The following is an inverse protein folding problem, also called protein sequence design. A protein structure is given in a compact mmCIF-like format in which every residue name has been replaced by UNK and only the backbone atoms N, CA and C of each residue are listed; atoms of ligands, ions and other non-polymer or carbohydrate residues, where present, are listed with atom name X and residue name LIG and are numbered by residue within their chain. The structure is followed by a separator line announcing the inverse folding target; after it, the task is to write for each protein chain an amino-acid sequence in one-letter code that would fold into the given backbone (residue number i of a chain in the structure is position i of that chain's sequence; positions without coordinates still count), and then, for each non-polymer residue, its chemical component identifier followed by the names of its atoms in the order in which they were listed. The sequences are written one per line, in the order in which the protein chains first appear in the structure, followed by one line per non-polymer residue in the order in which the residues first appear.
data_IF_654969874870
#
_entry.id   IF_654969874870
#
_cell.length_a   1.000
_cell.length_b   1.000
_cell.length_c   1.000
_cell.angle_alpha   90.00
_cell.angle_beta   90.00
_cell.angle_gamma   90.00
#
_symmetry.space_group_name_H-M   'P 1'
#
loop_
_entity.id
_entity.type
_entity.pdbx_description
1 polymer ?
#
# COMPACT_ATOMS: atom_id res chain seq x y z
N UNK A 1 16.18 -6.38 -15.41
CA UNK A 1 15.81 -5.14 -14.71
C UNK A 1 17.31 -4.90 -13.92
N UNK A 2 18.40 -5.65 -14.15
CA UNK A 2 19.70 -5.11 -13.30
C UNK A 2 20.49 -4.14 -13.39
N UNK A 3 20.36 -3.13 -14.30
CA UNK A 3 21.28 -1.70 -14.32
C UNK A 3 20.60 -0.91 -13.58
N UNK A 4 19.57 -0.75 -13.53
CA UNK A 4 18.96 0.35 -12.15
C UNK A 4 18.96 -0.20 -10.43
N UNK A 5 18.77 -1.19 -10.77
CA UNK A 5 19.07 -1.79 -9.09
C UNK A 5 20.27 -1.27 -8.64
N UNK A 6 21.36 -1.46 -9.63
CA UNK A 6 23.04 -1.65 -9.24
C UNK A 6 23.15 0.09 -8.55
N UNK A 7 22.15 0.89 -9.53
CA UNK A 7 22.67 2.41 -9.32
C UNK A 7 21.49 2.94 -7.83
N UNK A 8 20.40 1.92 -7.11
CA UNK A 8 19.62 2.04 -6.01
C UNK A 8 20.49 1.70 -5.18
N UNK A 9 21.29 0.34 -5.10
CA UNK A 9 22.73 0.18 -4.32
C UNK A 9 23.13 1.14 -3.80
N UNK A 10 23.60 1.43 -5.02
CA UNK A 10 24.97 2.79 -5.08
C UNK A 10 24.20 4.03 -4.04
N UNK A 11 22.92 4.49 -4.43
CA UNK A 11 22.48 5.31 -4.04
C UNK A 11 22.51 5.16 -2.23
N UNK A 12 21.68 4.21 -1.66
CA UNK A 12 21.62 3.43 -0.68
C UNK A 12 22.82 3.49 0.20
N UNK A 13 23.97 2.96 -0.28
CA UNK A 13 25.21 3.03 0.64
C UNK A 13 25.35 4.16 1.02
N UNK A 14 25.63 5.04 -0.33
CA UNK A 14 26.25 6.41 -0.08
C UNK A 14 25.18 7.30 1.18
N UNK A 15 24.04 6.49 1.15
CA UNK A 15 22.78 7.52 1.74
C UNK A 15 23.13 6.71 3.75
N UNK A 16 22.84 5.30 3.75
CA UNK A 16 22.26 5.04 4.66
C UNK A 16 23.93 3.99 5.24
N UNK A 17 24.48 3.71 4.56
CA UNK A 17 26.08 3.11 5.05
C UNK A 17 27.30 4.42 5.42
N UNK A 18 28.01 3.06 6.32
CA UNK A 18 29.29 3.47 6.55
C UNK A 18 30.15 3.47 5.62
N UNK A 19 31.31 4.74 5.21
CA UNK A 19 32.82 4.03 4.24
C UNK A 19 32.98 2.26 4.65
N UNK A 20 33.34 1.35 3.64
CA UNK A 20 33.75 0.53 4.05
C UNK A 20 32.88 -0.68 4.67
N UNK A 21 31.42 -0.23 5.62
CA UNK A 21 30.69 -0.98 5.95
C UNK A 21 30.30 -1.88 4.98
N UNK A 22 30.01 -3.72 5.02
CA UNK A 22 30.13 -4.36 4.58
C UNK A 22 28.20 -5.27 5.16
N UNK A 23 27.20 -5.25 4.17
CA UNK A 23 26.18 -5.90 4.58
C UNK A 23 25.94 -7.36 3.46
N UNK A 24 26.06 -8.25 3.92
CA UNK A 24 25.56 -9.92 3.55
C UNK A 24 24.36 -9.66 2.93
N UNK A 25 24.26 -8.99 1.46
CA UNK A 25 23.35 -8.93 0.45
C UNK A 25 24.17 -9.02 -0.86
N UNK A 26 23.43 -10.12 -1.83
CA UNK A 26 23.58 -10.95 -3.15
C UNK A 26 22.26 -10.29 -3.64
N UNK A 27 22.58 -9.81 -5.22
CA UNK A 27 21.69 -9.44 -6.04
C UNK A 27 22.02 -10.23 -6.92
N UNK A 28 21.39 -11.51 -7.44
CA UNK A 28 20.93 -12.40 -8.11
C UNK A 28 20.40 -11.90 -9.58
N UNK A 29 21.16 -11.56 -10.56
CA UNK A 29 20.12 -11.14 -11.68
C UNK A 29 19.69 -12.21 -12.79
N UNK A 30 19.67 -13.70 -12.49
CA UNK A 30 19.46 -14.44 -13.16
C UNK A 30 17.45 -14.78 -13.15
N UNK A 31 17.23 -15.61 -14.16
CA UNK A 31 16.05 -15.91 -14.28
C UNK A 31 15.58 -17.10 -13.55
N UNK A 32 14.14 -16.92 -12.74
CA UNK A 32 14.50 -18.41 -12.10
C UNK A 32 13.00 -18.44 -12.58
N UNK A 33 12.10 -19.78 -12.38
CA UNK A 33 10.61 -20.42 -12.44
C UNK A 33 10.42 -21.36 -11.74
N UNK A 34 9.78 -20.54 -10.65
CA UNK A 34 8.37 -20.69 -9.56
C UNK A 34 7.93 -21.92 -10.23
N UNK A 35 7.13 -21.81 -11.75
CA UNK A 35 6.14 -22.71 -11.88
C UNK A 35 6.54 -24.18 -12.79
N UNK A 36 8.35 -24.02 -12.64
CA UNK A 36 8.62 -25.44 -13.41
C UNK A 36 8.34 -26.60 -12.32
N UNK A 37 7.73 -27.49 -12.54
CA UNK A 37 7.53 -28.82 -12.00
C UNK A 37 8.81 -29.60 -11.18
N UNK A 38 8.58 -30.18 -10.32
CA UNK A 38 9.58 -30.85 -10.22
C UNK A 38 10.14 -32.35 -10.65
N UNK A 39 11.48 -32.56 -11.32
CA UNK A 39 11.97 -33.29 -12.08
C UNK A 39 11.85 -32.69 -13.61
N UNK A 40 11.27 -31.59 -14.07
CA UNK A 40 11.46 -30.72 -14.89
C UNK A 40 12.82 -30.38 -15.30
N UNK A 41 13.38 -30.83 -16.32
CA UNK A 41 15.07 -30.11 -16.73
C UNK A 41 14.96 -28.83 -17.18
N UNK A 42 15.94 -28.28 -16.16
CA UNK A 42 15.92 -26.37 -16.24
C UNK A 42 16.51 -26.57 -18.30
N UNK A 43 15.78 -25.07 -18.43
CA UNK A 43 16.24 -25.08 -20.19
C UNK A 43 17.25 -23.97 -19.28
N UNK A 44 18.19 -23.85 -19.93
CA UNK A 44 19.45 -23.37 -20.07
C UNK A 44 19.39 -21.47 -19.76
N UNK A 45 18.40 -20.96 -19.76
CA UNK A 45 17.81 -19.48 -19.81
C UNK A 45 16.66 -19.25 -18.58
N UNK A 46 16.76 -20.31 -17.81
CA UNK A 46 15.51 -20.07 -16.41
C UNK A 46 16.05 -21.17 -15.58
N UNK A 47 15.77 -21.28 -14.03
CA UNK A 47 16.37 -22.07 -12.99
C UNK A 47 14.98 -22.48 -12.53
N UNK A 48 14.94 -23.88 -12.08
CA UNK A 48 13.71 -24.30 -11.39
C UNK A 48 14.02 -24.02 -9.73
N UNK A 49 12.84 -24.13 -9.48
CA UNK A 49 13.32 -24.02 -7.80
C UNK A 49 14.40 -24.86 -7.36
N UNK A 50 14.55 -26.22 -7.25
CA UNK A 50 15.67 -27.02 -7.06
C UNK A 50 16.98 -26.05 -7.26
N UNK A 51 17.35 -25.64 -8.12
CA UNK A 51 18.28 -24.96 -8.36
C UNK A 51 18.47 -23.71 -7.52
N UNK A 52 17.52 -23.14 -7.76
CA UNK A 52 17.45 -21.74 -7.02
C UNK A 52 17.61 -22.47 -5.32
N UNK A 53 16.68 -23.02 -4.66
CA UNK A 53 17.35 -23.71 -3.56
C UNK A 53 18.54 -23.74 -3.31
N UNK A 54 19.53 -24.74 -4.23
CA UNK A 54 21.06 -24.81 -3.85
C UNK A 54 22.08 -23.47 -4.14
N UNK A 55 21.58 -22.59 -5.02
CA UNK A 55 22.21 -21.42 -5.32
C UNK A 55 21.82 -20.78 -3.78
N UNK A 56 20.86 -20.66 -3.50
CA UNK A 56 20.31 -19.66 -2.34
C UNK A 56 21.15 -20.37 -0.90
N UNK A 57 21.35 -21.41 -0.63
CA UNK A 57 22.06 -22.55 0.13
C UNK A 57 23.81 -21.55 0.26
N UNK A 58 23.94 -21.58 -1.13
CA UNK A 58 25.46 -21.89 -1.40
C UNK A 58 25.64 -20.33 -0.84
N UNK A 59 25.30 -19.50 -1.45
CA UNK A 59 25.35 -18.18 -1.09
C UNK A 59 25.33 -17.75 0.32
N UNK A 60 24.27 -18.22 1.11
CA UNK A 60 23.75 -18.28 2.61
C UNK A 60 24.88 -18.38 3.26
N UNK A 61 25.87 -19.67 3.05
CA UNK A 61 27.22 -20.24 3.45
C UNK A 61 28.49 -19.09 3.69
N UNK A 62 28.50 -18.43 2.58
CA UNK A 62 29.23 -16.63 2.46
C UNK A 62 28.62 -15.39 3.43
N UNK A 63 27.61 -16.04 4.15
CA UNK A 63 27.24 -14.51 4.76
C UNK A 63 28.00 -14.49 6.45
N UNK A 64 28.10 -13.50 7.03
CA UNK A 64 28.58 -13.11 8.74
C UNK A 64 27.37 -13.70 9.35
N UNK A 65 26.45 -13.45 8.87
CA UNK A 65 24.69 -13.47 9.42
C UNK A 65 24.10 -14.97 8.84
N UNK A 66 23.31 -15.41 9.86
CA UNK A 66 22.11 -16.08 9.34
C UNK A 66 20.97 -15.67 7.82
N UNK A 67 20.83 -16.17 6.81
CA UNK A 67 20.09 -15.70 6.29
C UNK A 67 18.81 -15.09 6.51
N UNK A 68 18.24 -14.40 6.44
CA UNK A 68 16.51 -13.91 6.90
C UNK A 68 15.69 -13.92 6.12
N UNK A 69 16.21 -12.84 4.81
CA UNK A 69 14.73 -12.77 3.88
C UNK A 69 15.95 -12.95 2.29
N UNK A 70 14.86 -13.78 1.40
CA UNK A 70 15.18 -13.58 0.36
C UNK A 70 13.78 -12.85 -0.87
N UNK A 71 13.89 -12.09 -1.75
CA UNK A 71 13.37 -11.07 -2.25
C UNK A 71 13.27 -11.43 -3.69
N UNK A 72 12.04 -11.60 -4.57
CA UNK A 72 11.59 -12.05 -5.76
C UNK A 72 11.08 -11.36 -6.55
N UNK A 73 11.77 -10.41 -7.35
CA UNK A 73 11.21 -9.60 -8.31
C UNK A 73 10.68 -9.66 -9.44
N UNK A 74 9.86 -9.94 -10.23
CA UNK A 74 8.90 -9.72 -10.08
C UNK A 74 7.46 -11.45 -10.02
N UNK A 75 6.48 -11.47 -9.51
CA UNK A 75 5.97 -12.97 -9.66
C UNK A 75 5.99 -12.72 -11.11
N UNK A 76 5.40 -11.91 -12.23
CA UNK A 76 5.02 -12.25 -13.42
C UNK A 76 6.40 -12.70 -14.06
N UNK A 77 7.55 -12.42 -13.64
CA UNK A 77 8.49 -12.71 -14.36
C UNK A 77 9.36 -14.07 -14.03
N UNK A 78 9.11 -14.60 -12.74
CA UNK A 78 9.34 -15.40 -11.83
C UNK A 78 8.69 -16.64 -12.61
N UNK A 79 7.28 -16.72 -13.18
CA UNK A 79 6.67 -17.24 -12.94
C UNK A 79 5.70 -17.80 -15.05
N UNK A 80 7.03 -18.01 -15.57
CA UNK A 80 6.87 -17.83 -16.64
C UNK A 80 5.79 -19.02 -16.95
N UNK A 81 4.53 -18.63 -17.95
CA UNK A 81 3.63 -19.51 -18.44
C UNK A 81 2.32 -19.83 -17.52
N UNK A 82 2.89 -19.85 -16.01
CA UNK A 82 1.48 -19.57 -15.11
C UNK A 82 0.58 -18.43 -15.85
N UNK A 83 -0.22 -19.11 -15.18
CA UNK A 83 -1.98 -18.30 -15.42
C UNK A 83 -2.19 -17.73 -13.96
N UNK A 84 -1.61 -16.74 -13.43
CA UNK A 84 -1.96 -15.93 -12.00
C UNK A 84 -3.79 -16.05 -11.80
N UNK A 85 -4.66 -16.06 -12.63
CA UNK A 85 -6.21 -16.20 -12.41
C UNK A 85 -5.83 -17.87 -12.02
N UNK A 86 -5.65 -18.74 -12.63
CA UNK A 86 -5.81 -20.01 -12.08
C UNK A 86 -5.44 -20.83 -10.98
N UNK A 87 -5.95 -20.86 -9.80
CA UNK A 87 -6.19 -21.28 -8.76
C UNK A 87 -4.94 -22.46 -8.22
N UNK A 88 -4.81 -23.85 -9.94
CA UNK A 88 -4.14 -24.24 -9.91
C UNK A 88 -2.36 -24.22 -10.05
N UNK A 89 -2.94 -23.26 -10.84
CA UNK A 89 -1.17 -22.86 -11.22
C UNK A 89 -0.52 -21.93 -10.04
N UNK A 90 -1.11 -21.33 -9.23
CA UNK A 90 -0.97 -20.39 -8.09
C UNK A 90 -0.55 -21.46 -7.02
N UNK A 91 -1.44 -22.22 -6.78
CA UNK A 91 -0.63 -23.27 -5.76
C UNK A 91 0.37 -24.30 -6.22
N UNK A 92 0.88 -24.36 -7.34
CA UNK A 92 2.47 -24.58 -7.52
C UNK A 92 3.21 -23.67 -7.27
N UNK A 93 3.17 -22.49 -7.81
CA UNK A 93 4.30 -21.44 -7.69
C UNK A 93 3.83 -21.44 -6.03
N UNK A 94 3.16 -21.08 -5.03
CA UNK A 94 2.79 -21.27 -3.97
C UNK A 94 3.76 -21.86 -2.75
N UNK A 95 3.63 -23.41 -3.36
CA UNK A 95 4.24 -24.68 -3.16
C UNK A 95 5.77 -24.43 -2.89
N UNK A 96 6.58 -24.29 -4.37
CA UNK A 96 7.50 -23.64 -5.03
C UNK A 96 8.03 -22.74 -3.64
N UNK A 97 7.45 -21.29 -2.89
CA UNK A 97 7.64 -20.63 -2.22
C UNK A 97 7.88 -20.88 -0.63
N UNK A 98 7.11 -22.00 -0.39
CA UNK A 98 7.46 -22.95 0.82
C UNK A 98 7.94 -23.55 0.58
N UNK A 99 8.62 -24.06 -0.01
CA UNK A 99 9.32 -24.84 -0.43
C UNK A 99 10.49 -23.97 0.18
N UNK A 100 11.32 -22.92 -0.64
CA UNK A 100 12.53 -21.86 -0.37
C UNK A 100 12.33 -21.57 0.97
N UNK A 101 11.49 -21.30 1.57
CA UNK A 101 11.04 -20.40 2.81
C UNK A 101 11.84 -21.73 3.74
N UNK A 102 11.00 -23.03 3.63
CA UNK A 102 11.53 -24.11 5.11
C UNK A 102 12.91 -24.71 5.01
N UNK A 103 13.31 -24.84 3.18
CA UNK A 103 14.52 -25.61 3.24
C UNK A 103 15.80 -24.46 2.98
N UNK A 104 15.24 -22.98 3.05
CA UNK A 104 16.31 -22.17 2.99
C UNK A 104 16.26 -21.21 4.64
N UNK A 105 15.35 -21.66 5.32
CA UNK A 105 15.06 -21.50 6.50
C UNK A 105 14.94 -19.60 6.77
N UNK A 106 14.39 -19.15 5.66
CA UNK A 106 14.52 -17.21 5.81
C UNK A 106 12.70 -17.36 5.03
N UNK A 107 12.74 -15.75 5.18
CA UNK A 107 11.57 -15.14 4.90
C UNK A 107 11.21 -14.85 3.24
N UNK A 108 10.24 -15.65 2.70
CA UNK A 108 10.41 -15.13 1.07
C UNK A 108 9.17 -14.11 0.82
N UNK A 109 9.81 -12.78 0.35
CA UNK A 109 9.26 -11.73 0.07
C UNK A 109 9.13 -11.61 -2.06
N UNK A 110 7.68 -11.51 -1.70
CA UNK A 110 7.23 -11.31 -3.52
C UNK A 110 6.97 -10.25 -4.07
N UNK A 111 7.71 -9.61 -4.79
CA UNK A 111 6.72 -8.32 -5.71
C UNK A 111 5.85 -8.58 -6.75
N UNK A 112 4.50 -8.38 -6.36
CA UNK A 112 3.52 -8.24 -7.23
C UNK A 112 3.12 -7.20 -7.56
N UNK A 113 2.65 -6.91 -9.19
CA UNK A 113 1.76 -5.78 -9.56
C UNK A 113 0.62 -5.70 -9.23
N UNK A 114 0.00 -4.11 -9.38
CA UNK A 114 -1.55 -4.38 -9.25
C UNK A 114 -2.03 -4.28 -10.64
N UNK A 115 -3.27 -5.36 -10.69
CA UNK A 115 -4.19 -4.77 -12.51
C UNK A 115 -4.19 -3.84 -12.56
N UNK A 116 -4.35 -3.64 -13.73
CA UNK A 116 -4.31 -1.81 -13.80
C UNK A 116 -5.83 -1.37 -13.74
N UNK A 117 -6.69 -2.43 -13.83
CA UNK A 117 -7.89 -1.79 -13.65
C UNK A 117 -8.68 -2.70 -12.59
N UNK A 118 -9.01 -2.09 -11.57
CA UNK A 118 -9.91 -3.42 -10.35
C UNK A 118 -9.36 -2.55 -8.75
N UNK A 119 -11.18 -1.58 -8.63
CA UNK A 119 -11.49 -1.61 -7.34
C UNK A 119 -12.71 -3.00 -7.66
N UNK A 120 -11.79 -3.81 -6.09
CA UNK A 120 -13.07 -5.08 -5.93
C UNK A 120 -12.57 -6.59 -6.88
N UNK A 121 -13.53 -7.73 -6.12
CA UNK A 121 -12.31 -8.61 -5.35
C UNK A 121 -12.17 -10.25 -6.39
N UNK A 122 -12.10 -10.42 -7.32
CA UNK A 122 -12.25 -11.56 -8.13
C UNK A 122 -10.67 -11.63 -9.05
N UNK A 123 -10.46 -12.57 -8.58
CA UNK A 123 -8.99 -12.97 -9.11
C UNK A 123 -7.34 -12.85 -8.51
N UNK A 124 -7.77 -11.77 -7.48
CA UNK A 124 -6.78 -11.12 -6.48
C UNK A 124 -6.87 -12.32 -5.00
N UNK A 125 -8.11 -13.14 -4.88
CA UNK A 125 -8.09 -13.47 -3.42
C UNK A 125 -7.90 -14.54 -3.33
N UNK A 126 -6.84 -15.05 -4.34
CA UNK A 126 -6.23 -16.63 -3.90
C UNK A 126 -5.05 -16.37 -3.17
N UNK A 127 -4.00 -15.66 -3.87
CA UNK A 127 -2.60 -15.13 -3.43
C UNK A 127 -2.56 -14.14 -2.29
N UNK A 128 -3.93 -13.76 -2.10
CA UNK A 128 -3.80 -12.74 -0.92
C UNK A 128 -4.25 -13.92 0.21
N UNK A 129 -4.83 -15.11 0.13
CA UNK A 129 -5.60 -16.06 1.14
C UNK A 129 -4.26 -16.70 1.48
N UNK A 130 -3.56 -17.09 0.73
CA UNK A 130 -2.61 -17.99 0.89
C UNK A 130 -0.99 -17.32 1.74
N UNK A 131 -0.75 -16.26 1.33
CA UNK A 131 0.41 -15.56 2.14
C UNK A 131 0.03 -14.95 3.50
N UNK A 132 0.85 -15.24 4.37
CA UNK A 132 0.88 -14.80 5.88
C UNK A 132 0.48 -13.15 5.58
N UNK A 133 1.67 -12.27 4.83
CA UNK A 133 1.40 -10.70 5.00
C UNK A 133 1.27 -10.35 3.79
N UNK A 134 0.65 -8.94 3.58
CA UNK A 134 1.09 -8.48 2.34
C UNK A 134 0.89 -7.12 2.38
N UNK A 135 1.48 -5.92 2.00
CA UNK A 135 1.69 -4.41 1.90
C UNK A 135 1.65 -4.45 0.64
N UNK A 136 0.69 -3.41 0.28
CA UNK A 136 0.37 -2.35 -0.78
C UNK A 136 1.37 -1.64 -0.71
N UNK A 137 1.25 -1.12 -2.26
CA UNK A 137 2.14 0.39 -2.26
C UNK A 137 1.22 1.14 -3.14
N UNK A 138 0.82 2.18 -2.91
CA UNK A 138 0.27 3.53 -3.74
C UNK A 138 0.89 4.58 -3.49
N UNK A 139 0.44 5.25 -4.64
CA UNK A 139 1.02 6.67 -5.15
C UNK A 139 -0.23 7.63 -4.73
N UNK A 140 0.06 8.62 -3.77
CA UNK A 140 -0.92 9.03 -3.22
C UNK A 140 -1.68 10.20 -3.51
N UNK A 141 -2.30 10.95 -3.69
CA UNK A 141 -3.05 12.36 -4.32
C UNK A 141 -1.76 13.19 -3.44
N UNK A 142 -1.21 13.14 -2.33
CA UNK A 142 -0.62 14.22 -1.45
C UNK A 142 0.87 14.84 -1.76
N UNK A 143 1.00 15.46 -1.94
CA UNK A 143 2.68 16.39 -1.87
C UNK A 143 3.50 16.65 -0.90
N UNK A 144 4.99 16.21 -1.01
CA UNK A 144 5.96 16.41 0.02
C UNK A 144 6.48 17.94 -0.70
N UNK A 145 6.46 18.87 0.22
CA UNK A 145 7.25 20.19 -0.79
C UNK A 145 8.09 20.83 0.78
N UNK A 146 9.27 20.86 -0.13
CA UNK A 146 10.53 21.62 0.54
C UNK A 146 11.22 22.32 -0.47
N UNK A 147 12.15 23.12 0.17
CA UNK A 147 12.60 24.03 -0.42
C UNK A 147 14.52 23.75 -0.36
N UNK A 148 15.03 23.99 -1.46
CA UNK A 148 16.86 24.17 -1.98
C UNK A 148 17.38 25.06 -1.02
N UNK A 149 18.24 24.57 -1.00
CA UNK A 149 19.79 25.87 -0.17
C UNK A 149 19.18 27.48 -1.49
N UNK A 150 19.28 26.93 -2.83
CA UNK A 150 18.85 27.94 -3.61
C UNK A 150 17.18 28.79 -3.75
N UNK A 151 16.65 28.53 -2.47
CA UNK A 151 15.38 28.61 -2.50
C UNK A 151 13.86 27.91 -3.40
N UNK A 152 14.61 27.47 -4.55
CA UNK A 152 13.97 27.00 -5.12
C UNK A 152 13.33 25.29 -4.47
N UNK A 153 11.94 25.75 -4.49
CA UNK A 153 10.90 24.50 -4.45
C UNK A 153 11.25 23.33 -4.81
N UNK A 154 10.83 22.13 -3.79
CA UNK A 154 10.99 20.83 -4.55
C UNK A 154 9.85 19.88 -4.28
N UNK A 155 8.88 19.79 -5.18
CA UNK A 155 7.99 19.05 -4.70
C UNK A 155 8.10 17.18 -5.29
N UNK A 156 8.16 17.06 -4.41
CA UNK A 156 7.85 15.31 -4.53
C UNK A 156 6.68 14.46 -3.97
N UNK A 157 5.91 13.18 -4.79
CA UNK A 157 5.07 12.78 -4.71
C UNK A 157 5.01 11.70 -3.43
N UNK A 158 4.27 11.81 -2.31
CA UNK A 158 4.08 10.80 -1.04
C UNK A 158 3.45 9.34 -1.90
N UNK A 159 4.28 8.18 -1.69
CA UNK A 159 4.08 7.21 -1.43
C UNK A 159 3.38 6.75 -0.14
N UNK A 160 2.60 5.64 -0.06
CA UNK A 160 1.95 5.03 0.80
C UNK A 160 2.06 3.27 0.85
N UNK A 161 2.96 2.88 1.99
CA UNK A 161 2.88 1.73 2.07
C UNK A 161 1.89 1.25 3.15
N UNK A 162 0.85 0.10 2.98
CA UNK A 162 -0.42 -0.11 3.96
C UNK A 162 -0.22 -1.31 4.07
N UNK A 163 -0.06 -2.77 5.38
CA UNK A 163 -0.36 -3.37 5.49
C UNK A 163 -1.93 -4.01 5.56
N UNK A 164 -1.90 -4.50 4.12
CA UNK A 164 -3.23 -4.87 3.77
C UNK A 164 -3.77 -6.28 4.52
N UNK A 165 -2.90 -7.37 4.34
CA UNK A 165 -2.88 -8.44 4.98
C UNK A 165 -1.89 -8.33 6.15
N UNK A 166 -2.14 -9.15 7.93
CA UNK A 166 -1.73 -9.40 8.57
C UNK A 166 -2.20 -10.99 9.33
N UNK A 167 -1.41 -12.18 9.47
CA UNK A 167 -2.05 -13.20 9.64
C UNK A 167 -1.91 -12.93 11.19
N UNK A 168 -1.06 -12.72 12.39
CA UNK A 168 -0.86 -12.30 13.73
C UNK A 168 -1.05 -10.97 14.05
N UNK A 169 -1.66 -10.28 13.53
CA UNK A 169 -1.41 -8.64 14.24
C UNK A 169 -2.32 -7.62 13.60
N UNK A 170 -2.52 -6.73 13.76
CA UNK A 170 -3.12 -5.50 13.14
C UNK A 170 -3.04 -5.08 11.59
N UNK A 171 -4.03 -4.62 10.73
CA UNK A 171 -4.05 -4.58 9.47
C UNK A 171 -4.65 -3.07 9.54
N UNK A 172 -4.50 -2.70 8.27
CA UNK A 172 -4.83 -0.95 7.97
C UNK A 172 -3.55 0.07 8.41
N UNK A 173 -2.77 -0.36 9.29
CA UNK A 173 -1.38 0.34 9.58
C UNK A 173 -0.95 0.34 8.36
N UNK A 174 -0.35 1.82 8.11
CA UNK A 174 0.43 1.91 7.26
C UNK A 174 1.79 3.15 7.27
N UNK A 175 2.63 3.49 5.98
CA UNK A 175 3.78 4.46 6.65
C UNK A 175 3.83 5.38 5.07
N UNK A 176 3.68 6.37 5.10
CA UNK A 176 4.22 7.13 4.51
C UNK A 176 5.72 7.10 3.50
N UNK A 177 6.23 7.44 2.57
CA UNK A 177 7.34 7.89 2.25
C UNK A 177 7.53 8.66 1.08
N UNK A 178 8.88 9.51 0.06
CA UNK A 178 9.06 10.08 -0.84
C UNK A 178 10.45 9.14 -1.18
N UNK A 179 10.78 9.19 -2.81
CA UNK A 179 11.80 9.20 -3.41
C UNK A 179 12.75 10.25 -3.58
N UNK A 180 13.61 10.35 -2.32
CA UNK A 180 14.47 11.32 -2.80
C UNK A 180 15.57 10.86 -3.40
N UNK A 181 16.19 12.23 -4.18
CA UNK A 181 16.93 12.02 -5.22
C UNK A 181 18.57 11.75 -4.65
N UNK A 182 19.16 11.20 -4.78
CA UNK A 182 20.48 11.23 -4.78
C UNK A 182 21.67 11.12 -6.12
N UNK A 183 22.48 12.18 -6.00
CA UNK A 183 23.68 12.24 -6.58
C UNK A 183 24.42 11.45 -6.64
N UNK A 184 25.24 10.47 -7.39
CA UNK A 184 26.41 9.55 -7.48
C UNK A 184 27.66 10.41 -8.35
N UNK A 185 26.61 11.09 -8.72
CA UNK A 185 28.57 11.69 -9.62
C UNK A 185 28.10 12.31 -10.87
N UNK A 186 28.68 12.26 -11.62
CA UNK A 186 28.78 13.13 -13.57
C UNK A 186 29.06 12.11 -14.35
N UNK A 187 28.19 11.97 -15.23
CA UNK A 187 28.61 11.63 -16.55
C UNK A 187 29.89 12.27 -17.01
N UNK A 188 30.08 11.99 -18.39
CA UNK A 188 31.24 12.23 -19.58
C UNK A 188 30.52 13.71 -19.96
N UNK A 189 29.31 13.82 -20.07
CA UNK A 189 29.00 14.60 -20.70
C UNK A 189 28.29 16.04 -19.92
N UNK A 190 29.02 15.79 -18.36
CA UNK A 190 28.94 16.86 -16.95
C UNK A 190 27.54 16.93 -16.76
N UNK A 191 26.52 15.91 -17.17
CA UNK A 191 25.21 15.66 -16.53
C UNK A 191 25.32 14.59 -15.19
N UNK A 192 24.47 15.45 -14.17
CA UNK A 192 24.25 14.17 -12.88
C UNK A 192 23.57 12.96 -13.57
N UNK A 193 24.48 11.96 -12.54
CA UNK A 193 24.39 10.32 -12.69
C UNK A 193 23.54 10.84 -11.12
N UNK A 194 22.24 10.17 -11.34
CA UNK A 194 21.15 10.25 -10.67
C UNK A 194 20.36 9.20 -10.35
N UNK A 195 20.12 8.61 -8.92
CA UNK A 195 18.81 7.61 -8.66
C UNK A 195 18.34 7.77 -7.12
N UNK A 196 17.15 7.30 -6.86
CA UNK A 196 16.57 7.64 -5.83
C UNK A 196 16.69 6.35 -4.18
N UNK A 197 16.40 7.05 -3.19
CA UNK A 197 16.07 6.32 -1.97
C UNK A 197 15.02 6.69 -1.09
N UNK A 198 14.75 5.44 -0.54
CA UNK A 198 12.89 5.87 0.40
C UNK A 198 13.88 6.66 1.79
N UNK A 199 12.45 7.40 1.68
CA UNK A 199 12.74 8.66 2.41
C UNK A 199 11.04 9.11 3.75
N UNK A 200 11.43 9.46 5.12
CA UNK A 200 10.15 9.68 5.11
C UNK A 200 9.54 10.79 4.44
N UNK A 201 8.71 11.47 4.56
CA UNK A 201 8.04 13.29 4.29
C UNK A 201 8.88 13.64 5.05
N UNK A 202 9.09 15.20 4.57
CA UNK A 202 10.34 15.75 5.41
C UNK A 202 10.14 17.67 5.25
N UNK A 203 8.56 17.82 4.47
CA UNK A 203 8.48 18.89 3.73
C UNK A 203 6.76 19.50 5.07
N UNK A 204 7.08 20.38 5.68
CA UNK A 204 6.01 20.56 6.29
C UNK A 204 4.79 20.87 5.77
N UNK A 205 4.27 20.01 6.08
CA UNK A 205 2.13 19.89 6.22
C UNK A 205 2.27 19.27 7.58
N UNK A 206 1.39 19.68 8.53
CA UNK A 206 1.24 19.02 9.83
C UNK A 206 0.79 17.66 9.87
N UNK A 207 1.66 17.11 10.92
CA UNK A 207 1.05 15.49 11.76
C UNK A 207 -0.35 16.27 11.85
N UNK A 208 -0.82 15.54 10.99
CA UNK A 208 -2.22 14.65 11.67
C UNK A 208 -2.52 13.37 12.05
N UNK A 209 -1.69 12.88 12.73
CA UNK A 209 -2.25 11.56 13.18
C UNK A 209 -3.76 11.59 13.42
N UNK A 210 -4.53 11.74 13.29
CA UNK A 210 -6.01 11.83 13.01
C UNK A 210 -6.48 10.75 11.83
N UNK A 211 -6.17 9.93 12.45
CA UNK A 211 -6.54 8.43 11.37
C UNK A 211 -8.03 8.10 11.38
N UNK A 212 -8.78 8.99 11.27
CA UNK A 212 -10.22 9.34 11.62
C UNK A 212 -10.80 9.17 10.21
N UNK A 213 -10.54 8.10 9.33
CA UNK A 213 -11.27 7.12 8.43
C UNK A 213 -12.35 7.28 8.28
N UNK A 214 -13.47 8.10 8.08
CA UNK A 214 -14.97 7.71 8.47
C UNK A 214 -15.01 6.55 7.77
N UNK A 215 -15.80 5.61 8.89
CA UNK A 215 -16.22 4.31 8.46
C UNK A 215 -17.28 4.65 7.84
N UNK A 216 -17.70 2.87 6.36
CA UNK A 216 -18.53 3.24 5.64
C UNK A 216 -19.76 4.03 6.08
N UNK A 217 -20.13 3.44 6.85
CA UNK A 217 -21.66 4.18 7.37
C UNK A 217 -21.54 5.59 7.44
N UNK A 218 -20.70 6.05 8.45
CA UNK A 218 -20.31 7.78 8.44
C UNK A 218 -19.84 8.44 7.28
N UNK A 219 -19.48 7.81 6.26
CA UNK A 219 -19.16 8.01 4.61
C UNK A 219 -21.00 8.35 4.24
N UNK A 220 -21.86 7.33 4.38
CA UNK A 220 -23.01 7.29 3.97
C UNK A 220 -23.33 8.38 4.71
N UNK A 221 -23.25 8.61 5.60
CA UNK A 221 -23.83 9.71 6.65
C UNK A 221 -23.36 11.42 6.24
N UNK A 222 -22.47 11.67 5.98
CA UNK A 222 -21.32 12.55 5.47
C UNK A 222 -22.29 12.95 4.05
N UNK A 223 -22.11 12.29 3.09
CA UNK A 223 -23.21 12.61 1.53
C UNK A 223 -24.06 12.62 1.94
N UNK A 224 -25.29 11.98 2.62
CA UNK A 224 -26.21 12.38 2.95
C UNK A 224 -26.51 13.50 3.51
N UNK A 225 -25.49 14.31 4.09
CA UNK A 225 -25.69 15.97 4.65
C UNK A 225 -25.18 16.88 3.99
N UNK A 226 -24.22 16.01 2.93
CA UNK A 226 -23.88 17.14 1.47
C UNK A 226 -24.92 17.51 0.55
N UNK A 227 -26.24 15.71 0.09
CA UNK A 227 -26.90 16.46 -0.35
C UNK A 227 -28.17 16.99 0.11
N UNK A 228 -28.53 17.07 1.32
CA UNK A 228 -29.63 17.70 2.23
C UNK A 228 -29.32 18.75 1.51
N UNK A 229 -27.76 19.29 2.18
CA UNK A 229 -27.65 20.98 2.31
C UNK A 229 -27.54 21.29 1.04
N UNK A 230 -27.40 21.18 -0.53
CA UNK A 230 -27.38 21.16 -1.88
C UNK A 230 -29.25 21.07 -2.22
N UNK A 231 -29.93 20.48 -1.60
CA UNK A 231 -30.98 20.47 -2.20
C UNK A 231 -31.90 21.25 -1.85
N UNK A 232 -31.68 21.70 -0.33
CA UNK A 232 -32.38 21.84 0.81
C UNK A 232 -32.04 22.82 2.21
N UNK A 233 -31.04 23.21 1.51
CA UNK A 233 -29.91 24.35 2.33
C UNK A 233 -30.74 25.69 2.38
N UNK A 234 -30.36 26.37 3.73
CA UNK A 234 -31.20 27.74 3.87
C UNK A 234 -30.13 28.40 4.43
N UNK A 235 -29.83 29.70 4.41
CA UNK A 235 -28.98 30.76 5.07
C UNK A 235 -29.44 30.36 6.41
N UNK A 236 -28.13 30.92 6.88
CA UNK A 236 -28.30 30.54 8.82
C UNK A 236 -29.10 31.55 9.37
N UNK A 237 -30.04 31.36 9.85
CA UNK A 237 -31.25 32.41 10.24
C UNK A 237 -29.93 33.23 12.13
N UNK A 238 -30.02 34.24 11.67
CA UNK A 238 -29.44 34.71 13.19
C UNK A 238 -29.91 34.38 14.36
N UNK A 239 -30.89 33.72 14.61
CA UNK A 239 -31.84 33.32 16.08
C UNK A 239 -30.69 32.08 16.43
N UNK A 240 -30.01 31.51 15.57
CA UNK A 240 -29.20 30.12 15.63
C UNK A 240 -28.27 30.59 16.42
N UNK A 241 -27.36 32.11 15.97
CA UNK A 241 -26.35 32.30 16.66
C UNK A 241 -24.88 31.18 17.03
N UNK A 242 -24.82 30.64 15.62
CA UNK A 242 -23.64 29.91 14.65
C UNK A 242 -22.98 30.83 14.64
N UNK A 243 -21.20 30.24 14.56
CA UNK A 243 -20.13 31.23 14.26
C UNK A 243 -20.43 31.73 12.79
N UNK A 244 -20.46 32.66 12.34
CA UNK A 244 -20.17 33.62 11.26
C UNK A 244 -19.57 32.65 10.06
N UNK A 245 -18.93 32.01 10.21
CA UNK A 245 -18.07 30.91 9.16
C UNK A 245 -19.44 29.60 8.35
N UNK A 246 -20.34 29.06 9.54
CA UNK A 246 -21.17 28.53 8.88
C UNK A 246 -22.20 29.16 8.52
N UNK A 247 -22.38 29.12 6.57
CA UNK A 247 -23.06 30.20 6.32
C UNK A 247 -24.50 29.18 5.63
N UNK A 248 -24.70 27.88 5.80
CA UNK A 248 -26.10 27.24 5.19
C UNK A 248 -26.17 25.91 6.31
N UNK A 249 -26.98 25.96 6.51
CA UNK A 249 -28.18 25.26 7.20
C UNK A 249 -29.18 24.26 6.63
N UNK A 250 -29.50 23.16 7.26
CA UNK A 250 -30.53 22.45 6.81
C UNK A 250 -30.88 21.83 7.80
N UNK A 251 -32.46 21.45 7.43
CA UNK A 251 -33.63 21.22 9.02
C UNK A 251 -32.99 19.63 8.76
N UNK A 252 -33.13 19.08 9.59
CA UNK A 252 -32.57 17.38 10.02
C UNK A 252 -33.66 16.47 9.46
N UNK A 253 -34.87 17.01 9.04
CA UNK A 253 -35.57 16.36 8.16
C UNK A 253 -35.27 15.79 7.02
N UNK A 254 -34.72 16.95 6.23
CA UNK A 254 -33.74 16.38 4.55
C UNK A 254 -32.83 15.50 5.11
N UNK A 255 -32.08 16.22 5.85
CA UNK A 255 -31.18 15.16 6.46
C UNK A 255 -31.24 13.17 6.72
N UNK A 256 -32.10 13.62 7.13
CA UNK A 256 -32.98 11.80 7.51
C UNK A 256 -33.28 11.30 6.49
N UNK A 257 -34.42 12.32 5.23
CA UNK A 257 -34.60 11.32 4.19
C UNK A 257 -33.71 11.25 3.27
N UNK A 258 -32.62 11.87 2.88
CA UNK A 258 -30.94 11.51 1.89
C UNK A 258 -30.64 10.33 2.69
N UNK A 259 -30.81 10.51 4.21
CA UNK A 259 -29.70 9.32 4.65
C UNK A 259 -30.49 7.65 4.32
N UNK A 260 -32.08 8.12 4.54
CA UNK A 260 -32.58 6.60 4.03
C UNK A 260 -32.44 5.99 2.91
N UNK A 261 -32.02 7.03 2.05
CA UNK A 261 -32.22 6.87 0.75
C UNK A 261 -30.55 6.39 0.27
N UNK A 262 -29.40 6.72 0.70
CA UNK A 262 -28.51 6.33 1.11
C UNK A 262 -27.97 4.75 1.22
N UNK A 263 -28.65 4.78 2.66
CA UNK A 263 -28.95 3.62 3.49
C UNK A 263 -29.11 2.63 3.19
N UNK A 264 -29.89 2.26 2.18
CA UNK A 264 -30.67 0.88 1.28
C UNK A 264 -30.65 -0.24 1.51
N UNK A 265 -31.14 -1.19 2.81
CA UNK A 265 -30.87 -2.67 2.30
C UNK A 265 -32.25 -2.94 2.30
N UNK A 266 -32.51 -3.50 1.35
CA UNK A 266 -33.76 -4.54 1.28
C UNK A 266 -33.78 -5.47 2.11
N UNK A 267 -34.76 -5.41 3.03
CA UNK A 267 -35.15 -6.59 3.59
C UNK A 267 -35.47 -6.18 5.51
N UNK A 268 -36.09 -5.57 5.81
CA UNK A 268 -36.31 -4.54 6.84
C UNK A 268 -37.63 -4.00 7.43
N UNK A 269 -38.33 -4.43 8.18
CA UNK A 269 -39.72 -3.81 8.81
C UNK A 269 -39.17 -2.17 9.14
N UNK A 270 -40.51 -1.46 8.31
CA UNK A 270 -40.21 -0.11 8.06
C UNK A 270 -40.54 0.73 9.82
N UNK A 271 -40.95 0.11 10.53
CA UNK A 271 -41.06 1.13 12.00
C UNK A 271 -39.19 0.21 12.79
N UNK A 272 -38.48 -0.55 12.50
CA UNK A 272 -37.31 -1.13 12.89
C UNK A 272 -36.88 -0.18 12.52
N UNK A 273 -36.27 -0.49 10.84
CA UNK A 273 -35.65 0.72 9.83
C UNK A 273 -36.00 1.98 10.82
N UNK A 274 -36.64 3.12 10.74
CA UNK A 274 -36.73 3.98 11.65
C UNK A 274 -36.23 4.70 12.61
N UNK A 275 -36.47 3.25 13.66
CA UNK A 275 -35.62 3.52 15.06
C UNK A 275 -34.51 3.63 14.90
N UNK A 276 -33.94 2.50 14.18
CA UNK A 276 -32.10 2.66 13.72
C UNK A 276 -31.80 3.92 12.87
N UNK A 277 -32.05 4.30 12.13
CA UNK A 277 -31.97 5.08 11.21
C UNK A 277 -31.87 6.90 12.66
N UNK A 278 -32.72 6.82 12.94
CA UNK A 278 -32.55 7.32 14.55
C UNK A 278 -31.71 7.33 15.45
N UNK A 279 -31.45 6.44 15.87
CA UNK A 279 -30.45 5.84 16.76
C UNK A 279 -28.54 6.04 16.25
N UNK A 280 -28.49 5.98 14.80
CA UNK A 280 -27.63 5.98 14.13
C UNK A 280 -27.08 7.42 13.97
N UNK A 281 -28.32 8.34 13.58
CA UNK A 281 -27.92 9.35 13.50
C UNK A 281 -28.21 10.56 14.71
N UNK A 282 -28.32 10.10 15.65
CA UNK A 282 -28.15 10.74 17.16
C UNK A 282 -26.58 10.18 18.01
N UNK A 283 -26.42 9.05 17.66
CA UNK A 283 -25.11 8.11 18.12
C UNK A 283 -23.96 9.39 17.46
N UNK A 284 -24.23 9.39 16.11
CA UNK A 284 -23.56 10.22 15.29
C UNK A 284 -23.31 11.97 15.15
N UNK A 285 -24.36 12.35 16.02
CA UNK A 285 -24.21 13.79 15.56
C UNK A 285 -23.91 14.26 17.40
N UNK A 286 -24.24 13.42 18.72
CA UNK A 286 -23.52 13.58 19.70
C UNK A 286 -22.10 13.60 20.11
N UNK A 287 -21.51 12.43 18.94
CA UNK A 287 -20.38 12.91 18.84
C UNK A 287 -19.66 14.27 18.33
N UNK A 288 -20.24 14.89 17.44
CA UNK A 288 -20.21 15.87 16.71
C UNK A 288 -20.29 17.26 17.50
N UNK A 289 -21.08 17.31 18.71
CA UNK A 289 -21.21 17.97 19.66
C UNK A 289 -20.33 17.83 20.90
N UNK A 290 -19.76 16.61 21.09
CA UNK A 290 -18.97 16.04 22.46
C UNK A 290 -17.64 16.37 22.24
N UNK A 291 -17.02 16.99 21.20
CA UNK A 291 -15.51 17.28 21.12
C UNK A 291 -15.62 18.49 21.17
N UNK A 292 -15.07 18.66 22.45
CA UNK A 292 -14.57 20.08 22.91
C UNK A 292 -13.14 19.66 22.80
#
# INVERSE_FOLDING_TARGET
GGIGVKQRLRAYRQTHMEPGERVDFVLLPARIDLFARPGEQDVETSRGTDALIAEIKAWSETFTVPLELVVIDTLATATPGANENASTDMSVVLSNLERIRDECRCTVLMVHHKPRNGNNPRGHSSLFANVDNAIELEITPRLDIAFREDGTQLTRQIHRATIQKNKDGERGHGWDFILKQVVLGKRPNGKLLTSVVCAAPGGQGPEVTDDKRLSDQQNIAMQALINALERHGEDTPDMLKLPKSIKTVVRMGHWRIEYAALSMQDDEDPKKKQERIKKALQRAGERFFGAK
#
